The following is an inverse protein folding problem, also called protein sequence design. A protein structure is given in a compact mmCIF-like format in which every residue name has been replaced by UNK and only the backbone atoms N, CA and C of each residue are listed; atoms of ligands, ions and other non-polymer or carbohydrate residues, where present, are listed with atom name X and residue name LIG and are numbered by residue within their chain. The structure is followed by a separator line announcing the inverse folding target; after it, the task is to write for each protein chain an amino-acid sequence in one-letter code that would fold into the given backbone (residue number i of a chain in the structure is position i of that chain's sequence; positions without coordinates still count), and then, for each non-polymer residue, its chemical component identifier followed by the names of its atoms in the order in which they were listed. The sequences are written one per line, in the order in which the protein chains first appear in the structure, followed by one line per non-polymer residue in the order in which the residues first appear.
data_IF_489380942534
#
_entry.id   IF_489380942534
#
_cell.length_a   1.000
_cell.length_b   1.000
_cell.length_c   1.000
_cell.angle_alpha   90.00
_cell.angle_beta   90.00
_cell.angle_gamma   90.00
#
_symmetry.space_group_name_H-M   'P 1'
#
loop_
_entity.id
_entity.type
_entity.pdbx_description
1 polymer ?
#
# COMPACT_ATOMS: atom_id res chain seq x y z
N UNK A 1 -20.91 -12.97 -15.00
CA UNK A 1 -19.64 -12.27 -15.04
C UNK A 1 -19.36 -10.47 -15.51
N UNK A 2 -19.58 -10.19 -14.35
CA UNK A 2 -20.13 -8.15 -15.20
C UNK A 2 -18.62 -7.80 -15.56
N UNK A 3 -18.13 -6.80 -16.36
CA UNK A 3 -17.56 -6.35 -16.90
C UNK A 3 -17.24 -5.14 -15.63
N UNK A 4 -16.17 -4.79 -15.25
CA UNK A 4 -15.53 -3.92 -14.41
C UNK A 4 -15.53 -2.69 -15.52
N UNK A 5 -16.90 -1.77 -15.27
CA UNK A 5 -17.02 -0.77 -15.55
C UNK A 5 -15.51 -0.07 -15.47
N UNK A 6 -14.81 0.06 -15.84
CA UNK A 6 -13.25 1.21 -16.15
C UNK A 6 -14.06 2.26 -16.07
N UNK A 7 -14.21 3.27 -14.81
CA UNK A 7 -14.46 4.91 -14.96
C UNK A 7 -13.28 5.57 -15.49
N UNK A 8 -12.88 5.97 -16.28
CA UNK A 8 -11.91 6.96 -16.71
C UNK A 8 -12.22 8.57 -16.11
N UNK A 9 -12.94 8.98 -15.43
CA UNK A 9 -13.22 9.92 -14.88
C UNK A 9 -12.69 10.61 -13.65
N UNK A 10 -11.86 9.85 -12.68
CA UNK A 10 -11.65 10.64 -11.55
C UNK A 10 -9.95 9.64 -11.48
N UNK A 11 -8.69 10.60 -12.00
CA UNK A 11 -7.57 9.99 -11.30
C UNK A 11 -7.16 9.99 -9.94
N UNK A 12 -7.56 8.88 -9.33
CA UNK A 12 -7.57 8.41 -7.53
C UNK A 12 -6.13 8.95 -7.65
N UNK A 13 -5.76 9.81 -6.80
CA UNK A 13 -4.57 9.66 -6.53
C UNK A 13 -4.34 9.24 -5.18
N UNK A 14 -3.95 7.93 -5.38
CA UNK A 14 -3.35 7.05 -4.64
C UNK A 14 -2.03 7.54 -3.77
N UNK A 15 -1.73 7.84 -2.15
CA UNK A 15 -0.89 7.98 -0.91
C UNK A 15 -0.23 7.07 -1.44
N UNK A 16 1.17 7.00 -0.81
CA UNK A 16 2.46 5.18 -0.68
C UNK A 16 2.50 6.40 1.13
N UNK A 17 3.26 5.54 1.68
CA UNK A 17 4.03 5.23 2.96
C UNK A 17 4.54 4.22 3.01
N UNK A 18 5.69 4.10 3.14
CA UNK A 18 6.58 3.26 3.85
C UNK A 18 6.92 3.74 5.28
N UNK A 19 7.00 2.33 5.99
CA UNK A 19 6.87 2.40 8.07
C UNK A 19 8.53 1.26 8.09
N UNK A 20 9.02 1.81 9.02
CA UNK A 20 9.70 0.93 9.62
C UNK A 20 9.17 0.75 11.05
N UNK A 21 8.42 -0.19 11.16
CA UNK A 21 8.03 -0.67 12.38
C UNK A 21 8.91 -1.46 13.13
N UNK A 22 8.62 -0.69 14.60
CA UNK A 22 9.68 -1.91 15.54
C UNK A 22 8.49 -2.15 16.28
N UNK A 23 9.01 -3.45 16.84
CA UNK A 23 8.33 -4.15 17.63
C UNK A 23 8.96 -5.25 19.05
N UNK A 24 8.54 -5.83 20.08
CA UNK A 24 9.54 -6.64 20.99
C UNK A 24 10.16 -5.35 21.75
N UNK A 25 9.91 -3.99 22.39
CA UNK A 25 10.57 -3.42 23.23
C UNK A 25 12.24 -3.00 22.45
N UNK A 26 12.16 -2.79 21.14
CA UNK A 26 13.24 -2.67 20.08
C UNK A 26 14.02 -3.80 19.59
N UNK A 27 13.29 -5.29 19.75
CA UNK A 27 14.55 -6.46 19.42
C UNK A 27 13.90 -7.05 18.28
N UNK A 28 13.05 -6.25 17.17
CA UNK A 28 12.68 -6.78 16.04
C UNK A 28 12.13 -5.64 15.31
N UNK A 29 12.35 -5.60 14.12
CA UNK A 29 12.27 -4.38 13.08
C UNK A 29 11.96 -5.23 11.96
N UNK A 30 10.47 -4.61 11.15
CA UNK A 30 10.05 -5.06 9.73
C UNK A 30 9.52 -3.84 8.87
N UNK A 31 9.71 -3.84 7.64
CA UNK A 31 9.25 -2.39 6.76
C UNK A 31 8.00 -3.22 6.13
N UNK A 32 6.87 -1.42 6.09
CA UNK A 32 5.67 -2.03 5.75
C UNK A 32 5.05 -1.23 4.43
N UNK A 33 4.39 -1.25 3.26
CA UNK A 33 4.29 0.01 3.09
C UNK A 33 2.70 0.01 2.59
N UNK A 34 1.89 1.29 3.07
CA UNK A 34 0.75 1.22 2.53
C UNK A 34 0.45 2.23 1.41
N UNK A 35 -0.54 2.07 0.74
CA UNK A 35 -1.39 2.23 -0.47
C UNK A 35 -2.67 2.79 -0.51
N UNK A 36 -3.10 3.58 -0.50
CA UNK A 36 -4.43 4.18 0.03
C UNK A 36 -5.05 5.45 -1.13
N UNK A 37 -6.08 5.53 -1.08
CA UNK A 37 -7.17 6.59 -1.33
C UNK A 37 -7.63 7.38 -0.13
N UNK A 38 -6.53 8.44 -0.27
CA UNK A 38 -6.51 9.70 0.91
C UNK A 38 -8.16 10.22 1.04
N UNK A 39 -9.22 9.81 -0.11
CA UNK A 39 -10.47 10.46 -0.33
C UNK A 39 -11.46 9.50 0.46
N UNK A 40 -10.87 8.17 0.35
CA UNK A 40 -11.82 6.79 0.90
C UNK A 40 -11.01 5.91 1.67
N UNK A 41 -11.58 5.83 2.68
CA UNK A 41 -10.92 5.29 4.66
C UNK A 41 -11.21 3.39 3.94
N UNK A 42 -12.06 3.22 2.97
CA UNK A 42 -12.29 1.92 2.64
C UNK A 42 -11.44 1.33 2.05
N UNK A 43 -10.14 2.03 1.50
CA UNK A 43 -9.85 2.03 0.03
C UNK A 43 -8.37 2.04 0.17
N UNK A 44 -7.72 1.12 1.11
CA UNK A 44 -6.43 0.81 1.41
C UNK A 44 -5.77 -0.74 1.18
N UNK A 45 -4.33 -0.47 1.16
CA UNK A 45 -3.52 -1.64 0.82
C UNK A 45 -2.05 -1.52 2.02
N UNK A 46 -2.13 -2.72 3.22
CA UNK A 46 -0.87 -2.53 4.08
C UNK A 46 -0.23 -4.01 3.64
N UNK A 47 0.77 -3.85 2.99
CA UNK A 47 2.10 -4.87 2.40
C UNK A 47 2.96 -4.79 3.83
N UNK A 48 3.42 -5.87 4.37
CA UNK A 48 4.76 -6.23 5.11
C UNK A 48 5.55 -6.99 4.20
N UNK A 49 5.35 -7.35 3.29
CA UNK A 49 6.09 -7.21 1.91
C UNK A 49 6.94 -6.30 1.08
N UNK A 50 7.71 -6.06 1.26
CA UNK A 50 8.35 -5.09 0.42
C UNK A 50 9.64 -5.52 -0.25
N UNK A 51 9.57 -5.10 -1.90
CA UNK A 51 10.82 -6.08 -2.57
C UNK A 51 11.31 -4.40 -2.84
N UNK A 52 12.39 -4.54 -3.05
CA UNK A 52 13.22 -3.31 -4.02
C UNK A 52 12.96 -3.48 -5.12
N UNK A 53 12.32 -2.53 -6.39
CA UNK A 53 12.17 -2.30 -7.99
C UNK A 53 12.49 -3.23 -8.57
N UNK A 54 14.43 -3.54 -8.27
CA UNK A 54 14.86 -4.21 -8.83
C UNK A 54 14.57 -5.48 -8.90
N UNK A 55 14.06 -5.98 -7.66
CA UNK A 55 13.81 -7.86 -7.25
C UNK A 55 12.69 -7.97 -7.72
N UNK A 56 11.35 -6.76 -8.34
CA UNK A 56 10.13 -7.27 -9.19
C UNK A 56 10.23 -7.60 -10.54
N UNK A 57 9.57 -9.07 -10.40
CA UNK A 57 9.63 -9.92 -12.10
C UNK A 57 8.78 -9.19 -12.59
#
# INVERSE_FOLDING_TARGET
MVPAESNPSAEVRLESRSYRITVDDGRESFFALSIEDAANEDAWLMSDTVVALENMR
#
